data_IF_214318321709
#
_entry.id   IF_214318321709
#
_cell.length_a   1.000
_cell.length_b   1.000
_cell.length_c   1.000
_cell.angle_alpha   90.00
_cell.angle_beta   90.00
_cell.angle_gamma   90.00
#
_symmetry.space_group_name_H-M   'P 1'
#
loop_
_entity.id
_entity.type
_entity.pdbx_description
1 polymer ?
#
# COMPACT_ATOMS: atom_id res chain seq x y z
N UNK A 1 -27.08 -58.51 63.11
CA UNK A 1 -26.69 -58.68 61.84
C UNK A 1 -27.33 -58.35 60.29
N UNK A 2 -26.43 -57.64 59.68
CA UNK A 2 -25.49 -57.33 58.99
C UNK A 2 -25.68 -56.48 58.38
N UNK A 3 -24.94 -55.26 58.54
CA UNK A 3 -24.35 -53.86 57.66
C UNK A 3 -25.05 -53.52 56.54
N UNK A 4 -25.56 -51.98 56.76
CA UNK A 4 -25.69 -51.17 55.87
C UNK A 4 -23.99 -50.94 55.08
N UNK A 5 -24.42 -50.06 53.95
CA UNK A 5 -22.92 -49.78 53.78
C UNK A 5 -23.02 -48.59 52.55
N UNK A 6 -22.46 -46.84 53.07
CA UNK A 6 -22.77 -46.26 52.16
C UNK A 6 -22.04 -46.57 51.03
N UNK A 7 -22.56 -45.15 49.94
CA UNK A 7 -21.72 -44.50 49.33
C UNK A 7 -21.92 -43.58 48.39
N UNK A 8 -22.04 -42.40 49.00
CA UNK A 8 -22.27 -41.24 48.72
C UNK A 8 -21.36 -40.80 47.32
N UNK A 9 -21.18 -40.47 45.86
CA UNK A 9 -20.26 -40.59 45.28
C UNK A 9 -20.65 -39.53 44.30
N UNK A 10 -20.57 -37.69 44.65
CA UNK A 10 -20.40 -36.94 43.72
C UNK A 10 -19.08 -36.95 42.76
N UNK A 11 -19.76 -35.76 42.07
CA UNK A 11 -18.79 -34.76 41.14
C UNK A 11 -18.47 -34.96 39.86
N UNK A 12 -18.85 -34.26 38.76
CA UNK A 12 -18.25 -33.06 37.94
C UNK A 12 -17.29 -34.38 36.75
N UNK A 13 -18.37 -34.61 35.68
CA UNK A 13 -18.06 -34.53 34.40
C UNK A 13 -17.79 -32.83 34.20
N UNK A 14 -16.98 -32.53 34.36
CA UNK A 14 -16.70 -31.02 33.97
C UNK A 14 -16.61 -31.05 32.59
N UNK A 15 -17.56 -30.19 31.35
CA UNK A 15 -16.91 -30.69 30.30
C UNK A 15 -15.92 -29.56 29.72
N UNK A 16 -14.63 -30.05 29.58
CA UNK A 16 -13.32 -29.26 28.69
C UNK A 16 -13.51 -29.97 27.76
N UNK A 17 -14.19 -28.82 27.24
CA UNK A 17 -14.08 -28.37 25.81
C UNK A 17 -14.20 -26.72 25.69
N UNK A 18 -13.33 -26.31 26.45
CA UNK A 18 -12.94 -25.05 25.42
C UNK A 18 -11.34 -24.63 25.61
N UNK A 19 -10.51 -24.78 24.16
CA UNK A 19 -9.51 -24.23 24.00
C UNK A 19 -8.90 -24.99 22.57
N UNK A 20 -9.58 -24.42 21.44
CA UNK A 20 -8.76 -24.82 20.21
C UNK A 20 -9.61 -24.20 18.67
N UNK A 21 -11.20 -23.65 19.18
CA UNK A 21 -11.58 -23.05 17.70
C UNK A 21 -11.34 -21.64 18.05
N UNK A 22 -10.55 -20.78 17.33
CA UNK A 22 -10.21 -19.71 17.07
C UNK A 22 -11.00 -19.38 15.47
N UNK A 23 -12.60 -18.97 15.77
CA UNK A 23 -13.65 -19.02 14.99
C UNK A 23 -13.06 -18.08 13.38
N UNK A 24 -13.30 -18.41 12.54
CA UNK A 24 -11.98 -17.85 11.39
C UNK A 24 -13.22 -16.05 11.16
N UNK A 25 -14.11 -15.80 11.94
CA UNK A 25 -14.48 -14.85 11.59
C UNK A 25 -13.92 -13.73 12.75
N UNK A 26 -13.12 -14.37 13.82
CA UNK A 26 -12.52 -13.44 14.47
C UNK A 26 -11.45 -13.37 14.29
N UNK A 27 -10.52 -13.84 13.32
CA UNK A 27 -8.95 -13.78 12.03
C UNK A 27 -9.58 -12.56 11.04
N UNK A 28 -10.51 -13.12 10.17
CA UNK A 28 -10.98 -12.05 9.67
C UNK A 28 -11.24 -10.92 10.33
N UNK A 29 -12.03 -10.57 11.40
CA UNK A 29 -12.25 -8.99 11.97
C UNK A 29 -10.84 -8.94 12.33
N UNK A 30 -9.72 -9.11 12.74
CA UNK A 30 -8.77 -8.89 13.48
C UNK A 30 -7.95 -8.16 12.12
N UNK A 31 -8.08 -9.10 10.96
CA UNK A 31 -7.44 -8.44 9.45
C UNK A 31 -8.11 -7.58 8.78
N UNK A 32 -9.25 -7.47 9.13
CA UNK A 32 -10.07 -5.68 8.37
C UNK A 32 -9.92 -5.07 9.29
N UNK A 33 -9.50 -4.79 10.47
CA UNK A 33 -9.52 -3.69 11.88
C UNK A 33 -7.89 -3.72 11.30
N UNK A 34 -6.75 -4.38 10.91
CA UNK A 34 -5.44 -4.05 10.60
C UNK A 34 -5.06 -3.45 9.04
N UNK A 35 -6.31 -3.78 8.29
CA UNK A 35 -6.23 -3.40 6.88
C UNK A 35 -6.39 -1.68 6.55
N UNK A 36 -5.50 -1.42 5.50
CA UNK A 36 -5.10 -0.34 5.08
C UNK A 36 -5.59 0.28 3.70
N UNK A 37 -6.01 1.56 3.37
CA UNK A 37 -6.35 2.07 2.12
C UNK A 37 -4.79 2.52 1.63
N UNK A 38 -4.85 2.61 0.40
CA UNK A 38 -3.31 3.14 -0.09
C UNK A 38 -3.96 3.82 -1.64
N UNK A 39 -4.13 5.36 -1.34
CA UNK A 39 -5.08 5.98 -2.60
C UNK A 39 -3.22 6.65 -3.22
N UNK A 40 -3.23 6.30 -4.15
CA UNK A 40 -2.00 7.27 -5.07
C UNK A 40 -2.80 8.18 -6.57
N UNK A 41 -2.30 9.35 -6.51
CA UNK A 41 -2.94 10.20 -7.26
C UNK A 41 -1.30 9.88 -8.09
N UNK A 42 -1.55 9.89 -9.23
CA UNK A 42 -0.32 10.17 -10.35
C UNK A 42 -0.97 11.81 -11.36
N UNK A 43 0.37 12.58 -11.41
CA UNK A 43 -0.26 13.78 -11.96
C UNK A 43 1.29 13.81 -13.34
N UNK A 44 1.27 13.61 -14.76
CA UNK A 44 2.23 14.14 -15.43
C UNK A 44 1.88 15.62 -16.02
N UNK A 45 3.10 16.30 -16.11
CA UNK A 45 3.13 17.40 -15.98
C UNK A 45 3.41 18.24 -17.44
N UNK A 46 3.51 18.92 -18.09
CA UNK A 46 4.40 19.84 -18.90
C UNK A 46 5.10 20.73 -17.93
N UNK A 47 6.64 20.99 -17.90
CA UNK A 47 7.60 21.86 -17.48
C UNK A 47 6.79 22.05 -16.11
N UNK A 48 6.45 21.08 -15.42
CA UNK A 48 5.40 21.58 -13.93
C UNK A 48 4.90 22.11 -14.17
N UNK A 49 3.60 22.65 -14.92
CA UNK A 49 2.71 23.65 -14.97
C UNK A 49 1.30 22.86 -15.28
N UNK A 50 1.29 22.64 -16.25
CA UNK A 50 0.04 21.89 -17.22
C UNK A 50 -0.04 20.48 -16.87
N UNK A 51 -1.41 20.36 -16.02
CA UNK A 51 -1.83 18.60 -15.65
C UNK A 51 -1.81 18.05 -17.22
N UNK A 52 -1.28 17.28 -17.94
CA UNK A 52 -1.80 16.56 -19.45
C UNK A 52 -2.05 15.33 -19.07
N UNK A 53 -2.23 14.69 -18.17
CA UNK A 53 -1.76 13.20 -17.56
C UNK A 53 -2.92 12.95 -16.21
N UNK A 54 -3.42 12.58 -15.57
CA UNK A 54 -3.59 12.12 -14.51
C UNK A 54 -4.34 10.73 -13.96
N UNK A 55 -3.34 9.89 -13.03
CA UNK A 55 -3.63 8.62 -12.86
C UNK A 55 -4.58 8.37 -11.35
N UNK A 56 -5.30 7.09 -11.22
CA UNK A 56 -5.73 7.13 -9.50
C UNK A 56 -5.63 6.02 -9.76
N UNK A 57 -5.02 5.41 -8.71
CA UNK A 57 -4.91 3.98 -7.74
C UNK A 57 -5.30 4.01 -6.40
N UNK A 58 -6.53 3.27 -5.91
CA UNK A 58 -6.77 3.27 -4.36
C UNK A 58 -6.72 1.77 -4.56
N UNK A 59 -5.98 0.69 -3.09
CA UNK A 59 -6.21 -0.33 -2.81
C UNK A 59 -5.80 -0.45 -1.31
N UNK A 60 -6.74 -1.38 -1.02
CA UNK A 60 -6.59 -2.00 0.37
C UNK A 60 -5.12 -2.92 0.51
N UNK A 61 -4.50 -2.45 1.59
CA UNK A 61 -3.70 -3.48 1.72
C UNK A 61 -3.30 -4.02 3.00
N UNK A 62 -2.36 -4.35 3.87
CA UNK A 62 -2.14 -4.94 5.22
C UNK A 62 -0.83 -4.00 5.63
N UNK A 63 -0.29 -3.90 6.91
CA UNK A 63 0.91 -3.45 7.46
C UNK A 63 2.13 -4.43 6.76
N UNK A 64 3.02 -3.63 6.62
CA UNK A 64 4.32 -4.54 5.59
C UNK A 64 3.84 -5.19 4.68
N UNK A 65 2.65 -4.81 3.85
CA UNK A 65 2.22 -5.55 2.49
C UNK A 65 2.61 -4.23 1.25
N UNK A 66 3.31 -3.91 0.40
CA UNK A 66 3.70 -3.17 -0.42
C UNK A 66 2.11 -3.04 -1.22
N UNK A 67 1.94 -2.17 -1.64
CA UNK A 67 1.43 -1.51 -3.12
C UNK A 67 1.98 -1.07 -4.63
N UNK A 68 1.62 -1.36 -5.07
CA UNK A 68 2.42 -1.25 -6.61
C UNK A 68 2.14 -0.32 -7.74
N UNK A 69 2.53 0.73 -8.06
CA UNK A 69 2.08 1.22 -9.39
C UNK A 69 3.25 0.97 -10.27
N UNK A 70 2.75 0.54 -11.53
CA UNK A 70 3.11 0.59 -12.86
C UNK A 70 2.46 1.82 -13.53
N UNK A 71 3.66 2.49 -14.04
CA UNK A 71 3.12 3.71 -15.54
C UNK A 71 4.13 3.39 -16.72
N UNK A 72 3.29 3.42 -17.55
CA UNK A 72 3.89 3.24 -19.21
C UNK A 72 3.38 4.22 -20.04
N UNK A 73 4.72 4.75 -20.53
CA UNK A 73 4.25 5.74 -21.98
C UNK A 73 5.34 5.99 -22.85
N UNK A 74 5.13 5.90 -24.08
CA UNK A 74 6.43 6.70 -24.91
C UNK A 74 7.63 5.34 -24.80
N UNK A 75 8.47 6.10 -24.41
CA UNK A 75 10.17 5.75 -24.41
C UNK A 75 9.89 5.35 -22.73
N UNK A 76 9.36 5.85 -21.22
CA UNK A 76 9.66 5.77 -20.12
C UNK A 76 8.78 4.91 -19.46
N UNK A 77 8.99 4.23 -18.64
CA UNK A 77 8.53 3.30 -17.84
C UNK A 77 8.78 3.70 -16.20
N UNK A 78 8.09 3.68 -15.24
CA UNK A 78 8.28 3.82 -14.28
C UNK A 78 7.19 3.14 -13.21
N UNK A 79 8.12 2.30 -12.37
CA UNK A 79 7.76 1.13 -11.07
C UNK A 79 7.75 2.13 -9.83
N UNK A 80 6.43 2.53 -9.22
CA UNK A 80 6.81 2.62 -7.29
C UNK A 80 6.15 1.76 -7.02
N UNK A 81 6.49 1.57 -5.64
CA UNK A 81 5.60 0.48 -4.68
C UNK A 81 6.17 1.40 -3.35
N UNK A 82 4.77 0.81 -2.27
CA UNK A 82 4.67 1.88 -1.33
C UNK A 82 4.49 0.95 0.10
N UNK A 83 5.10 0.84 0.65
CA UNK A 83 5.18 -0.29 1.80
C UNK A 83 4.62 -0.53 2.89
N UNK A 84 3.65 0.21 3.21
CA UNK A 84 2.97 1.29 4.88
C UNK A 84 3.23 0.18 5.95
N UNK A 85 3.94 0.62 7.49
CA UNK A 85 4.36 -0.32 8.27
C UNK A 85 3.55 0.12 9.38
N UNK A 86 2.72 -0.37 10.05
CA UNK A 86 1.94 0.36 11.12
C UNK A 86 2.83 0.67 12.23
N UNK A 87 2.52 1.51 12.88
CA UNK A 87 3.66 1.84 14.25
C UNK A 87 2.68 1.99 15.50
N UNK A 88 1.63 2.56 15.44
CA UNK A 88 0.43 3.18 16.23
C UNK A 88 -0.90 2.33 15.21
N UNK A 89 -1.83 3.12 16.52
CA UNK A 89 -3.27 3.05 15.58
C UNK A 89 -3.66 4.40 15.02
N UNK A 90 -2.49 5.42 14.86
CA UNK A 90 -2.40 6.92 14.18
C UNK A 90 -1.17 6.93 13.15
N UNK A 91 -0.29 5.88 13.17
CA UNK A 91 0.89 6.57 12.80
C UNK A 91 1.78 5.24 11.85
N UNK A 92 1.97 5.71 10.74
CA UNK A 92 2.42 4.72 10.03
C UNK A 92 4.09 5.45 8.84
N UNK A 93 5.22 4.46 9.38
CA UNK A 93 6.12 4.48 8.53
C UNK A 93 5.78 3.74 7.09
N UNK A 94 6.05 4.56 6.05
CA UNK A 94 5.82 4.67 4.98
C UNK A 94 7.35 4.48 4.37
N UNK A 95 7.44 2.96 3.78
CA UNK A 95 8.78 2.81 2.81
C UNK A 95 8.23 3.50 1.16
N UNK A 96 8.55 3.76 0.27
CA UNK A 96 8.50 4.31 -0.71
C UNK A 96 10.03 4.02 -1.78
N UNK A 97 9.56 2.90 -2.43
CA UNK A 97 10.67 2.77 -3.12
C UNK A 97 9.95 2.80 -4.92
N UNK A 98 10.95 3.29 -5.77
CA UNK A 98 11.01 3.94 -7.59
C UNK A 98 12.09 3.61 -8.04
N UNK A 99 11.72 3.11 -9.28
CA UNK A 99 12.46 2.54 -10.42
C UNK A 99 11.91 3.32 -11.48
N UNK A 100 13.22 3.80 -12.22
CA UNK A 100 12.43 4.47 -13.65
C UNK A 100 13.65 3.63 -14.81
N UNK A 101 12.87 3.26 -15.87
CA UNK A 101 13.46 2.84 -17.21
C UNK A 101 12.85 4.38 -18.06
N UNK A 102 14.52 4.73 -18.88
CA UNK A 102 14.04 5.44 -20.19
C UNK A 102 14.79 4.89 -21.40
N UNK A 103 13.96 4.76 -22.42
CA UNK A 103 15.01 4.34 -23.31
C UNK A 103 15.48 5.41 -24.16
N UNK A 104 16.63 5.81 -24.41
CA UNK A 104 17.30 7.24 -25.64
C UNK A 104 16.71 6.61 -27.26
N UNK A 105 16.95 7.35 -27.59
CA UNK A 105 16.71 7.60 -29.52
C UNK A 105 17.86 6.55 -29.96
N UNK A 106 18.61 6.19 -29.15
CA UNK A 106 20.29 5.42 -29.78
C UNK A 106 19.79 3.90 -29.20
N UNK A 107 18.52 3.75 -28.46
CA UNK A 107 17.87 2.50 -27.47
C UNK A 107 18.62 1.94 -26.23
N UNK A 108 19.58 3.06 -26.07
CA UNK A 108 20.26 3.09 -24.58
C UNK A 108 19.43 3.23 -23.95
N UNK A 109 19.06 2.26 -22.87
CA UNK A 109 18.22 2.20 -21.80
C UNK A 109 19.18 2.52 -20.15
N UNK A 110 18.44 3.97 -19.38
CA UNK A 110 19.07 4.65 -18.82
C UNK A 110 17.95 3.84 -17.62
N UNK A 111 19.21 3.57 -16.66
CA UNK A 111 17.99 2.91 -15.13
C UNK A 111 18.14 3.86 -14.14
N UNK A 112 17.23 4.52 -13.26
CA UNK A 112 17.36 4.97 -11.98
C UNK A 112 16.67 4.40 -10.86
N UNK A 113 16.99 4.40 -9.60
CA UNK A 113 16.24 3.89 -8.84
C UNK A 113 16.41 4.81 -7.20
N UNK A 114 15.45 4.39 -6.40
CA UNK A 114 15.43 5.27 -5.36
C UNK A 114 14.41 4.64 -4.16
N UNK A 115 14.72 4.71 -2.93
CA UNK A 115 14.68 4.23 -2.02
C UNK A 115 14.45 5.45 -0.84
N UNK A 116 13.13 5.58 -0.38
CA UNK A 116 12.58 6.72 0.95
C UNK A 116 11.94 5.94 1.93
N UNK A 117 12.24 6.38 3.31
CA UNK A 117 11.41 6.13 4.30
C UNK A 117 11.01 7.51 5.00
N UNK A 118 9.38 7.54 5.35
CA UNK A 118 8.94 8.46 6.10
C UNK A 118 7.90 8.50 7.16
N UNK A 119 7.64 8.63 8.09
CA UNK A 119 6.68 9.02 9.18
C UNK A 119 5.74 9.72 8.76
N UNK A 120 4.56 9.41 8.78
CA UNK A 120 3.24 9.91 8.69
C UNK A 120 2.21 9.26 9.58
N UNK A 121 1.04 10.37 9.58
CA UNK A 121 -0.17 10.08 10.50
C UNK A 121 -1.00 9.58 9.12
N UNK A 122 -1.98 8.60 9.90
CA UNK A 122 -3.24 8.46 8.90
C UNK A 122 -3.99 9.60 8.16
N UNK A 123 -4.34 9.27 7.33
CA UNK A 123 -5.04 10.52 6.37
C UNK A 123 -3.92 11.70 5.62
N UNK A 124 -2.77 11.50 6.56
CA UNK A 124 -1.45 12.21 5.79
C UNK A 124 -1.22 12.28 4.24
N UNK A 125 -0.90 13.21 3.41
CA UNK A 125 -0.47 13.21 2.01
C UNK A 125 0.98 13.36 2.35
N UNK A 126 1.57 12.31 1.62
CA UNK A 126 2.89 12.16 1.40
C UNK A 126 3.36 12.37 -0.29
N UNK A 127 4.17 13.62 -0.60
CA UNK A 127 4.46 14.34 -2.54
C UNK A 127 5.10 13.36 -2.43
N UNK A 128 5.68 13.09 -3.57
CA UNK A 128 6.79 12.95 -4.24
C UNK A 128 6.86 13.75 -5.51
N UNK A 129 8.26 14.55 -5.73
CA UNK A 129 8.39 15.97 -6.81
C UNK A 129 9.82 15.72 -7.25
N UNK A 130 10.30 16.00 -8.57
CA UNK A 130 9.42 15.28 -9.70
C UNK A 130 10.85 13.71 -9.36
N UNK A 131 10.03 12.59 -9.89
CA UNK A 131 10.63 11.86 -10.35
C UNK A 131 11.31 11.63 -11.68
N UNK A 132 11.26 12.60 -12.48
CA UNK A 132 11.98 12.46 -13.73
C UNK A 132 12.68 14.19 -13.51
N UNK A 133 13.96 14.24 -13.56
CA UNK A 133 14.91 15.02 -13.85
C UNK A 133 15.86 14.77 -15.25
N UNK A 134 15.22 14.97 -16.26
CA UNK A 134 16.46 15.33 -17.67
C UNK A 134 15.24 16.02 -18.48
N UNK A 135 15.61 16.94 -18.98
CA UNK A 135 15.18 17.34 -19.86
C UNK A 135 14.82 15.89 -20.83
N UNK A 136 13.48 15.43 -20.85
CA UNK A 136 13.47 13.98 -21.72
C UNK A 136 12.36 14.57 -22.88
N UNK A 137 13.39 14.99 -24.05
CA UNK A 137 11.98 14.72 -25.19
C UNK A 137 11.41 13.88 -25.59
N UNK A 138 10.55 13.67 -24.59
CA UNK A 138 9.22 12.51 -24.62
C UNK A 138 8.38 12.38 -25.92
N UNK A 139 8.48 12.52 -27.12
CA UNK A 139 7.80 12.69 -28.18
C UNK A 139 6.85 12.10 -28.19
N UNK A 140 5.39 12.22 -27.51
CA UNK A 140 4.19 11.60 -27.53
C UNK A 140 3.64 12.56 -28.84
N UNK A 141 3.87 11.57 -29.78
CA UNK A 141 3.30 11.79 -31.29
C UNK A 141 2.80 13.37 -31.99
N UNK A 142 3.04 14.43 -31.22
CA UNK A 142 2.65 15.70 -31.17
C UNK A 142 3.77 16.70 -30.78
N UNK A 143 4.86 17.15 -31.32
CA UNK A 143 5.92 17.89 -30.82
C UNK A 143 5.96 19.28 -29.94
N UNK A 144 5.70 19.13 -29.13
CA UNK A 144 7.46 20.29 -28.68
C UNK A 144 7.55 19.81 -27.50
N UNK A 145 8.98 19.98 -27.51
CA UNK A 145 10.27 19.94 -26.83
C UNK A 145 10.24 20.48 -25.42
N UNK A 146 9.17 19.81 -24.40
CA UNK A 146 8.91 20.22 -23.18
C UNK A 146 9.31 19.16 -22.13
N UNK A 147 9.75 19.66 -21.34
CA UNK A 147 10.29 18.39 -20.49
C UNK A 147 9.40 17.71 -19.27
N UNK A 148 8.39 16.61 -19.51
CA UNK A 148 7.62 16.07 -18.75
C UNK A 148 8.10 15.70 -17.45
N UNK A 149 7.26 15.93 -16.27
CA UNK A 149 7.75 15.66 -15.15
C UNK A 149 6.64 14.58 -14.51
N UNK A 150 6.72 13.70 -13.61
CA UNK A 150 6.30 13.03 -12.65
C UNK A 150 5.50 13.49 -11.33
N UNK A 151 4.53 13.84 -10.82
CA UNK A 151 4.80 14.00 -9.21
C UNK A 151 3.47 12.93 -9.00
N UNK A 152 4.10 12.23 -7.14
CA UNK A 152 3.03 11.41 -6.99
C UNK A 152 2.21 11.82 -5.53
N UNK A 153 1.58 11.92 -5.31
CA UNK A 153 0.95 11.65 -3.97
C UNK A 153 0.38 10.64 -3.57
N UNK A 154 0.67 10.69 -2.34
CA UNK A 154 0.24 8.80 -1.94
C UNK A 154 -0.65 9.03 -0.47
N UNK A 155 -1.43 8.62 0.21
CA UNK A 155 -2.01 9.06 0.97
C UNK A 155 -2.77 7.68 1.67
N UNK A 156 -2.58 7.03 3.10
CA UNK A 156 -2.65 5.97 3.52
C UNK A 156 -3.82 6.61 4.81
N UNK A 157 -4.64 5.15 4.76
CA UNK A 157 -5.85 5.36 5.65
C UNK A 157 -6.47 3.94 6.64
N UNK A 158 -7.26 4.13 7.44
CA UNK A 158 -7.34 2.83 7.65
C UNK A 158 -8.44 2.60 6.75
N UNK A 159 -8.58 1.37 6.53
CA UNK A 159 -9.98 0.39 5.94
C UNK A 159 -11.30 0.73 6.56
N UNK A 160 -11.75 1.32 5.89
CA UNK A 160 -13.46 1.74 6.32
C UNK A 160 -14.42 0.48 5.24
N UNK A 161 -15.10 -0.78 5.89
CA UNK A 161 -15.64 -1.17 5.04
C UNK A 161 -17.03 -0.53 4.72
N UNK A 162 -17.34 -0.29 3.54
CA UNK A 162 -19.09 0.29 3.05
C UNK A 162 -19.45 -0.43 3.83
N UNK A 163 -20.40 -0.25 4.92
CA UNK A 163 -21.93 -1.05 5.15
C UNK A 163 -22.29 -0.86 3.68
N UNK A 164 -22.96 -2.41 3.00
CA UNK A 164 -23.64 -2.64 1.81
C UNK A 164 -24.58 -2.84 1.86
#
# INVERSE_FOLDING_TARGET
>A
MRRTGPLIGLLFLFAVSVAGAVELDDILQALLEQALTVKIVTRVTENGRETIHSYELTQVTISGRAVRLRLEGGNLTIVAEFTPYAESDESILLIAEGQIWLTGPDEEVQYRTSVRSMALELGEKAVFYPLGRSTFDIDLENGESGGLNVELEVEIASYQAQEG
#
